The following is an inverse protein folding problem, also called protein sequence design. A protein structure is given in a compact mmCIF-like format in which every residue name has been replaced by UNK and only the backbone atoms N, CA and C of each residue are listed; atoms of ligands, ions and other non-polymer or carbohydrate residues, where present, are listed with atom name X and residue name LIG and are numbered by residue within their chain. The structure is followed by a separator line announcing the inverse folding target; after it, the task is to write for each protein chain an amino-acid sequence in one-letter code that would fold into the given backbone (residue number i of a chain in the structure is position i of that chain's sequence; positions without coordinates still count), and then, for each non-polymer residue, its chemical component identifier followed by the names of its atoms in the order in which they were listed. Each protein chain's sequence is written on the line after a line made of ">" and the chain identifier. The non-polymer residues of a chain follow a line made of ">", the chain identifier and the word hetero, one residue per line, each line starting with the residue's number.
data_IF_508697525943
#
_entry.id   IF_508697525943
#
_cell.length_a   1.000
_cell.length_b   1.000
_cell.length_c   1.000
_cell.angle_alpha   90.00
_cell.angle_beta   90.00
_cell.angle_gamma   90.00
#
_symmetry.space_group_name_H-M   'P 1'
#
loop_
_entity.id
_entity.type
_entity.pdbx_description
1 polymer ?
#
# COMPACT_ATOMS: atom_id res chain seq x y z
N UNK A 1 12.36 29.20 77.09
CA UNK A 1 10.55 27.99 76.99
C UNK A 1 10.69 28.47 74.97
N UNK A 2 11.15 27.99 73.97
CA UNK A 2 11.69 27.80 72.79
C UNK A 2 10.12 26.66 72.04
N UNK A 3 8.98 26.33 72.05
CA UNK A 3 8.11 25.55 71.39
C UNK A 3 8.89 25.57 69.96
N UNK A 4 9.11 24.74 69.53
CA UNK A 4 9.60 24.19 67.93
C UNK A 4 8.23 23.49 67.25
N UNK A 5 7.50 24.24 66.55
CA UNK A 5 6.88 23.70 66.03
C UNK A 5 7.41 22.76 64.17
N UNK A 6 7.08 21.70 65.13
CA UNK A 6 7.27 20.38 63.92
C UNK A 6 6.39 20.57 62.90
N UNK A 7 6.58 21.23 61.68
CA UNK A 7 5.68 21.47 60.56
C UNK A 7 6.17 19.84 60.11
N UNK A 8 5.60 18.92 60.48
CA UNK A 8 5.91 17.21 59.84
C UNK A 8 5.30 18.01 57.87
N UNK A 9 6.64 17.60 57.32
CA UNK A 9 6.01 17.94 55.57
C UNK A 9 5.82 17.06 55.04
N UNK A 10 4.93 16.43 55.20
CA UNK A 10 3.94 15.14 54.21
C UNK A 10 4.95 15.23 52.74
N UNK A 11 5.49 15.20 52.16
CA UNK A 11 6.58 14.85 50.44
C UNK A 11 5.17 14.15 50.07
N UNK A 12 4.10 14.24 49.21
CA UNK A 12 3.35 13.42 48.78
C UNK A 12 4.17 12.99 47.66
N UNK A 13 5.10 11.77 47.61
CA UNK A 13 5.70 10.66 46.45
C UNK A 13 4.98 10.77 45.52
N UNK A 14 4.94 11.40 45.06
CA UNK A 14 4.60 11.75 43.18
C UNK A 14 5.44 11.18 42.85
N UNK A 15 5.79 9.62 42.87
CA UNK A 15 6.85 8.80 41.93
C UNK A 15 6.05 8.59 40.62
N UNK A 16 5.88 9.28 39.92
CA UNK A 16 5.62 9.64 37.96
C UNK A 16 6.25 7.99 37.91
N UNK A 17 5.69 7.21 37.06
CA UNK A 17 6.26 6.44 36.95
C UNK A 17 6.77 6.83 35.49
N UNK A 18 7.73 5.92 35.29
CA UNK A 18 9.24 6.76 34.24
C UNK A 18 8.20 6.87 32.78
N UNK A 19 8.00 7.58 32.05
CA UNK A 19 7.43 7.02 30.82
C UNK A 19 7.62 6.13 29.52
N UNK A 20 7.61 5.39 29.01
CA UNK A 20 8.16 4.10 28.38
C UNK A 20 8.63 4.77 27.82
N UNK A 21 10.26 4.49 27.26
CA UNK A 21 11.11 4.80 26.68
C UNK A 21 10.54 4.38 25.11
N UNK A 22 10.55 5.38 24.23
CA UNK A 22 9.76 5.05 22.88
C UNK A 22 10.73 4.78 22.04
N UNK A 23 11.36 4.09 21.10
CA UNK A 23 11.73 3.37 20.39
C UNK A 23 11.64 4.36 18.99
N UNK A 24 12.48 3.73 18.10
CA UNK A 24 12.33 4.66 16.81
C UNK A 24 12.31 3.24 15.55
N UNK A 25 11.81 3.54 14.83
CA UNK A 25 11.86 2.53 13.31
C UNK A 25 12.08 3.84 11.96
N UNK A 26 13.05 2.78 11.11
CA UNK A 26 13.72 3.23 9.73
C UNK A 26 13.21 1.91 8.66
N UNK A 27 13.54 3.00 7.59
CA UNK A 27 13.47 2.04 6.54
C UNK A 27 14.30 3.07 5.29
N UNK A 28 13.96 1.97 3.74
CA UNK A 28 14.05 2.82 2.97
C UNK A 28 12.60 2.11 1.92
N UNK A 29 11.89 3.15 1.28
CA UNK A 29 11.19 2.39 0.12
C UNK A 29 12.04 2.61 -1.18
N UNK A 30 12.10 1.91 -1.66
CA UNK A 30 12.86 1.66 -2.98
C UNK A 30 11.70 2.00 -4.29
N UNK A 31 11.65 3.11 -4.77
CA UNK A 31 10.45 3.34 -5.70
C UNK A 31 10.87 3.65 -6.95
N UNK A 32 12.08 2.88 -7.06
CA UNK A 32 12.48 2.90 -8.62
C UNK A 32 11.56 1.79 -9.63
N UNK A 33 11.56 2.64 -10.47
CA UNK A 33 12.08 3.90 -11.85
C UNK A 33 11.37 4.91 -11.33
N UNK A 34 10.33 5.17 -10.74
CA UNK A 34 9.68 6.16 -10.34
C UNK A 34 10.36 7.60 -9.33
N UNK A 35 10.51 8.88 -9.57
CA UNK A 35 10.42 9.54 -8.61
C UNK A 35 9.66 9.33 -7.79
N UNK A 36 9.94 9.02 -6.08
CA UNK A 36 9.65 8.97 -4.40
C UNK A 36 8.63 9.65 -4.18
N UNK A 37 8.85 10.89 -4.56
CA UNK A 37 8.15 11.90 -3.80
C UNK A 37 7.02 12.54 -3.47
N UNK A 38 6.33 11.87 -2.32
CA UNK A 38 5.13 12.63 -1.93
C UNK A 38 4.37 11.39 -1.70
N UNK A 39 4.79 10.20 -0.80
CA UNK A 39 4.44 8.62 -0.77
C UNK A 39 4.30 8.59 0.86
N UNK A 40 3.15 7.96 1.39
CA UNK A 40 2.49 8.43 2.66
C UNK A 40 2.81 7.04 3.49
N UNK A 41 4.09 6.72 4.30
CA UNK A 41 4.42 5.24 4.83
C UNK A 41 3.28 5.51 6.55
N UNK A 42 2.63 4.13 6.94
CA UNK A 42 1.79 4.40 7.61
C UNK A 42 2.12 3.03 8.62
N UNK A 43 2.05 3.64 9.49
CA UNK A 43 2.62 2.62 10.53
C UNK A 43 1.23 2.47 11.50
N UNK A 44 0.79 0.75 11.66
CA UNK A 44 -0.39 0.91 12.12
C UNK A 44 -0.02 -0.37 13.34
N UNK A 45 -0.91 0.28 14.47
CA UNK A 45 -0.64 -0.49 15.90
C UNK A 45 -1.78 -1.57 15.77
N UNK A 46 -1.97 -2.83 16.59
CA UNK A 46 -3.15 -3.89 16.91
C UNK A 46 -4.56 -3.00 17.69
N UNK A 47 -4.59 -1.96 17.65
CA UNK A 47 -5.07 -1.21 18.19
C UNK A 47 -6.24 -0.22 17.47
N UNK A 48 -5.74 -0.20 15.82
CA UNK A 48 -5.62 0.49 14.59
C UNK A 48 -5.25 1.87 14.34
N UNK A 49 -4.56 2.30 15.60
CA UNK A 49 -3.86 3.75 15.41
C UNK A 49 -3.28 3.48 14.70
N UNK A 50 -3.02 4.57 14.03
CA UNK A 50 -1.89 5.21 12.58
C UNK A 50 -1.01 6.24 12.72
N UNK A 51 -0.02 6.07 12.72
CA UNK A 51 1.36 6.73 12.50
C UNK A 51 1.76 6.97 11.17
N UNK A 52 1.56 8.16 10.52
CA UNK A 52 1.99 8.16 8.99
C UNK A 52 3.23 8.94 8.82
N UNK A 53 4.37 9.46 8.05
CA UNK A 53 5.25 9.86 7.82
C UNK A 53 5.28 9.97 5.92
N UNK A 54 6.05 10.86 5.87
CA UNK A 54 5.86 11.24 4.17
C UNK A 54 7.90 10.72 4.69
N UNK A 55 7.66 9.94 2.91
CA UNK A 55 9.68 9.61 3.10
C UNK A 55 10.31 10.47 2.47
N UNK A 56 11.81 10.66 2.94
CA UNK A 56 12.62 11.94 1.81
C UNK A 56 12.31 11.55 0.15
N UNK A 57 13.00 12.42 -0.55
CA UNK A 57 13.23 11.97 -1.89
C UNK A 57 13.83 10.72 -2.43
N UNK A 58 15.02 10.52 -1.35
CA UNK A 58 15.92 9.23 -1.67
C UNK A 58 14.81 7.69 -0.78
N UNK A 59 13.24 8.04 -0.67
CA UNK A 59 12.96 6.88 -0.20
C UNK A 59 13.11 6.44 1.21
N UNK A 60 13.74 7.41 1.90
CA UNK A 60 14.52 6.68 3.50
C UNK A 60 13.35 7.38 4.18
N UNK A 61 12.54 7.12 5.27
CA UNK A 61 11.85 7.83 6.07
C UNK A 61 12.45 7.02 7.62
N UNK A 62 11.63 8.07 8.41
CA UNK A 62 11.96 7.74 9.90
C UNK A 62 10.88 7.71 10.75
N UNK A 63 10.62 7.05 11.77
CA UNK A 63 9.54 7.74 12.50
C UNK A 63 10.14 6.92 13.97
N UNK A 64 10.39 8.43 15.04
CA UNK A 64 11.48 9.04 15.67
C UNK A 64 10.99 8.06 17.25
N UNK A 65 9.33 8.59 17.31
CA UNK A 65 9.06 8.41 18.81
C UNK A 65 7.88 6.99 18.57
N UNK A 66 8.44 6.05 18.61
CA UNK A 66 7.11 4.88 18.34
C UNK A 66 7.60 3.99 20.09
N UNK A 67 5.83 3.58 20.54
CA UNK A 67 5.66 3.16 21.78
C UNK A 67 6.47 1.63 21.11
N UNK A 68 6.94 1.08 22.69
CA UNK A 68 6.86 -0.51 22.34
C UNK A 68 5.62 -0.96 21.96
N UNK A 69 5.59 -2.29 20.81
CA UNK A 69 4.52 -2.74 20.54
C UNK A 69 4.76 -3.87 19.26
N UNK A 70 3.71 -4.24 18.94
CA UNK A 70 3.46 -4.82 17.63
C UNK A 70 2.74 -4.29 16.35
N UNK A 71 3.51 -3.81 15.46
CA UNK A 71 3.12 -2.89 14.49
C UNK A 71 2.85 -3.92 12.79
N UNK A 72 2.13 -3.14 11.97
CA UNK A 72 2.24 -3.51 10.72
C UNK A 72 2.59 -2.03 9.90
N UNK A 73 3.27 -2.15 9.23
CA UNK A 73 3.66 -1.07 8.31
C UNK A 73 3.08 -1.19 6.66
N UNK A 74 2.34 -0.20 6.69
CA UNK A 74 1.22 -0.35 5.07
C UNK A 74 2.20 0.73 4.48
N UNK A 75 2.56 0.67 3.17
CA UNK A 75 3.61 1.36 2.62
C UNK A 75 2.54 1.70 1.14
N UNK A 76 2.27 2.92 0.70
CA UNK A 76 1.02 3.38 -0.51
C UNK A 76 1.70 4.07 -0.83
N UNK A 77 1.76 3.71 -2.28
CA UNK A 77 2.00 4.25 -3.37
C UNK A 77 1.24 4.34 -4.87
N UNK A 78 0.71 5.70 -5.30
CA UNK A 78 0.52 6.02 -6.80
C UNK A 78 1.18 4.91 -7.76
N UNK A 79 0.55 4.13 -8.34
CA UNK A 79 1.44 3.36 -9.33
C UNK A 79 2.44 2.15 -8.65
N UNK A 80 1.96 1.69 -7.56
CA UNK A 80 2.28 0.27 -6.87
C UNK A 80 1.80 -0.82 -6.11
N UNK A 81 2.04 -1.70 -6.22
CA UNK A 81 1.00 -2.53 -5.73
C UNK A 81 0.87 -2.24 -3.82
N UNK A 82 0.19 -2.06 -2.95
CA UNK A 82 0.34 -1.44 -1.68
C UNK A 82 0.89 -2.55 -1.00
N UNK A 83 2.05 -2.54 0.02
CA UNK A 83 2.40 -3.38 0.53
C UNK A 83 2.57 -3.25 2.37
N UNK A 84 2.65 -4.54 2.53
CA UNK A 84 2.29 -4.46 4.02
C UNK A 84 3.09 -5.54 4.84
N UNK A 85 3.93 -4.80 5.38
CA UNK A 85 5.11 -5.60 6.39
C UNK A 85 4.65 -5.88 7.44
N UNK A 86 3.95 -7.09 7.88
CA UNK A 86 3.50 -7.32 9.23
C UNK A 86 4.33 -7.73 10.46
N UNK A 87 4.05 -7.86 11.59
CA UNK A 87 5.15 -8.33 12.61
C UNK A 87 6.01 -7.40 13.25
N UNK A 88 6.07 -6.17 12.71
CA UNK A 88 7.16 -5.01 12.95
C UNK A 88 6.79 -4.76 14.37
N UNK A 89 8.24 -5.27 15.34
CA UNK A 89 8.38 -5.63 16.50
C UNK A 89 9.46 -4.83 17.15
N UNK A 90 8.23 -3.14 17.70
CA UNK A 90 9.38 -1.95 18.19
C UNK A 90 9.81 -2.84 19.73
N UNK A 91 10.55 -2.36 20.43
CA UNK A 91 11.42 -2.47 22.02
C UNK A 91 11.92 -1.04 22.27
N UNK A 92 11.67 -0.98 23.79
CA UNK A 92 11.56 0.51 24.64
C UNK A 92 13.30 0.77 24.19
N UNK A 93 13.42 1.95 23.59
CA UNK A 93 15.08 2.34 23.39
C UNK A 93 15.34 2.04 22.19
N UNK A 94 15.04 0.64 21.46
CA UNK A 94 15.62 0.16 20.26
C UNK A 94 15.35 1.14 18.96
N UNK A 95 16.20 0.60 18.03
CA UNK A 95 15.99 1.49 16.58
C UNK A 95 15.77 0.43 16.24
N UNK A 96 14.78 0.07 15.17
CA UNK A 96 13.98 -1.10 14.46
C UNK A 96 14.14 -0.53 12.82
N UNK A 97 15.32 -1.04 12.44
CA UNK A 97 15.47 -1.16 10.72
C UNK A 97 15.15 -2.16 9.81
N UNK A 98 13.54 -1.48 9.39
CA UNK A 98 13.04 -2.78 8.41
C UNK A 98 13.19 -2.83 7.03
N UNK A 99 14.95 -2.53 6.89
CA UNK A 99 15.50 -2.53 5.34
C UNK A 99 14.83 -1.94 4.55
N UNK A 100 15.00 -2.53 3.05
CA UNK A 100 14.89 -1.76 1.74
C UNK A 100 13.01 -2.59 1.39
N UNK A 101 12.58 -1.87 1.74
CA UNK A 101 11.10 -1.91 0.73
C UNK A 101 10.87 -2.13 -1.07
N UNK A 102 10.71 -2.54 -1.26
CA UNK A 102 10.96 -3.08 -2.84
C UNK A 102 8.99 -2.89 -3.18
N UNK A 103 8.50 -2.78 -3.05
CA UNK A 103 6.67 -2.60 -3.79
C UNK A 103 7.11 -2.90 -5.19
N UNK A 104 5.87 -3.69 -5.45
CA UNK A 104 5.84 -4.19 -6.80
C UNK A 104 5.29 -2.73 -8.08
N UNK A 105 6.23 -2.17 -8.67
CA UNK A 105 5.81 -1.22 -9.20
C UNK A 105 5.08 -1.57 -10.71
N UNK A 106 3.52 -1.38 -10.17
CA UNK A 106 2.55 -1.71 -11.24
C UNK A 106 1.79 -0.35 -12.51
N UNK A 107 3.32 -0.89 -13.26
CA UNK A 107 3.88 0.18 -14.70
C UNK A 107 2.65 -0.20 -15.22
N UNK A 108 1.41 0.53 -15.59
CA UNK A 108 0.64 0.22 -16.50
C UNK A 108 -0.36 -0.78 -16.24
N UNK A 109 -1.03 -0.17 -14.56
CA UNK A 109 -2.84 -0.80 -14.39
C UNK A 109 -3.74 -0.03 -15.52
N UNK A 110 -3.87 -0.27 -16.57
CA UNK A 110 -4.45 -0.86 -17.73
C UNK A 110 -5.19 -1.77 -17.13
N UNK A 111 -5.54 -2.47 -16.53
CA UNK A 111 -6.45 -4.28 -16.45
C UNK A 111 -6.29 -4.25 -17.86
N UNK A 112 -5.28 -4.72 -18.11
CA UNK A 112 -5.37 -5.69 -19.68
C UNK A 112 -6.07 -6.83 -19.51
N UNK A 113 -6.85 -7.19 -20.81
CA UNK A 113 -7.39 -8.93 -20.82
C UNK A 113 -8.03 -9.15 -21.71
N UNK A 114 -8.36 -10.27 -21.86
CA UNK A 114 -8.72 -10.93 -22.98
C UNK A 114 -10.27 -11.54 -23.44
N UNK A 115 -11.26 -10.80 -24.43
CA UNK A 115 -12.58 -11.15 -24.62
C UNK A 115 -12.34 -12.54 -25.64
N UNK A 116 -12.35 -13.81 -24.97
CA UNK A 116 -12.19 -14.89 -26.07
C UNK A 116 -13.76 -15.16 -26.03
N UNK A 117 -13.79 -15.96 -27.58
CA UNK A 117 -14.78 -16.70 -28.19
C UNK A 117 -14.78 -17.30 -29.70
N UNK A 118 -16.30 -17.66 -30.25
CA UNK A 118 -15.84 -18.55 -31.22
C UNK A 118 -17.52 -18.02 -31.73
N UNK A 119 -17.65 -17.71 -33.09
CA UNK A 119 -18.21 -17.20 -33.79
C UNK A 119 -19.02 -18.33 -34.80
N UNK A 120 -20.13 -18.42 -34.54
CA UNK A 120 -20.94 -19.78 -35.08
C UNK A 120 -21.99 -19.32 -35.76
N UNK A 121 -22.40 -19.88 -36.82
CA UNK A 121 -23.88 -19.80 -37.59
C UNK A 121 -25.16 -20.50 -36.87
N UNK A 122 -26.58 -20.46 -37.61
CA UNK A 122 -27.40 -21.31 -36.59
C UNK A 122 -27.01 -22.51 -36.73
N UNK A 123 -26.19 -23.62 -37.46
CA UNK A 123 -25.91 -24.24 -37.71
C UNK A 123 -24.95 -25.24 -36.91
N UNK A 124 -24.34 -24.17 -35.97
CA UNK A 124 -22.76 -24.60 -35.34
C UNK A 124 -21.92 -24.40 -35.98
N UNK A 125 -21.62 -24.05 -37.26
CA UNK A 125 -20.47 -24.18 -38.20
C UNK A 125 -19.51 -23.13 -37.66
N UNK A 126 -18.31 -22.71 -38.12
CA UNK A 126 -17.73 -21.86 -37.99
C UNK A 126 -17.73 -21.39 -38.58
N UNK A 127 -17.46 -19.02 -38.55
CA UNK A 127 -17.59 -18.60 -39.17
C UNK A 127 -16.54 -17.33 -39.52
N UNK A 128 -15.50 -17.58 -40.13
CA UNK A 128 -14.17 -17.02 -40.54
C UNK A 128 -14.26 -15.28 -40.83
N UNK A 129 -13.45 -14.27 -40.84
CA UNK A 129 -12.81 -13.16 -41.06
C UNK A 129 -14.57 -12.46 -40.39
N UNK A 130 -15.13 -12.58 -40.01
CA UNK A 130 -16.34 -11.82 -39.53
C UNK A 130 -15.18 -10.82 -38.53
N UNK A 131 -15.66 -9.47 -38.35
CA UNK A 131 -15.05 -8.19 -37.69
C UNK A 131 -16.03 -7.81 -36.63
N UNK A 132 -15.19 -8.00 -35.26
CA UNK A 132 -16.27 -7.64 -34.01
C UNK A 132 -15.69 -6.31 -33.25
N UNK A 133 -16.72 -5.59 -33.23
CA UNK A 133 -16.80 -4.62 -32.06
C UNK A 133 -17.17 -4.51 -30.65
N UNK A 134 -16.52 -4.56 -29.41
CA UNK A 134 -16.77 -4.12 -28.66
C UNK A 134 -16.99 -2.91 -28.12
N UNK A 135 -17.98 -2.44 -27.03
CA UNK A 135 -18.32 -1.23 -27.04
C UNK A 135 -18.70 -1.61 -25.05
N UNK A 136 -18.57 -0.10 -24.44
CA UNK A 136 -19.05 -0.07 -23.15
C UNK A 136 -20.33 0.79 -23.33
N UNK A 137 -21.77 0.20 -22.60
CA UNK A 137 -23.01 0.34 -22.06
C UNK A 137 -23.02 2.01 -22.86
N UNK A 138 -22.03 2.76 -22.48
CA UNK A 138 -22.15 4.48 -22.16
C UNK A 138 -21.75 5.00 -23.40
N UNK A 139 -20.57 3.98 -24.34
CA UNK A 139 -19.50 4.41 -25.05
C UNK A 139 -20.28 4.05 -26.83
N UNK A 140 -20.26 4.97 -27.66
CA UNK A 140 -20.12 4.88 -29.29
C UNK A 140 -19.54 4.52 -29.92
N UNK A 141 -18.15 4.73 -28.88
CA UNK A 141 -16.63 4.35 -29.71
C UNK A 141 -16.35 3.10 -29.09
N UNK A 142 -15.73 1.85 -30.32
CA UNK A 142 -15.87 0.54 -29.77
C UNK A 142 -14.01 0.99 -28.76
N UNK A 143 -14.68 -0.41 -27.52
CA UNK A 143 -13.38 -0.56 -26.43
C UNK A 143 -12.31 -0.87 -27.11
N UNK A 144 -12.67 -2.03 -27.91
CA UNK A 144 -11.69 -2.89 -29.13
C UNK A 144 -12.65 -3.90 -29.85
N UNK A 145 -11.47 -4.14 -30.92
CA UNK A 145 -12.28 -5.10 -31.98
C UNK A 145 -11.07 -6.31 -32.34
N UNK A 146 -11.80 -6.94 -33.10
CA UNK A 146 -11.06 -8.54 -33.45
C UNK A 146 -11.93 -8.99 -34.82
N UNK A 147 -10.85 -9.85 -35.26
CA UNK A 147 -11.49 -10.45 -36.50
C UNK A 147 -11.27 -12.31 -36.11
N UNK A 148 -12.80 -13.21 -36.48
CA UNK A 148 -12.40 -14.56 -36.37
C UNK A 148 -11.70 -15.02 -37.33
N UNK A 149 -11.21 -16.31 -36.76
CA UNK A 149 -10.31 -17.01 -37.66
C UNK A 149 -10.85 -18.30 -38.42
N UNK A 150 -9.69 -19.06 -39.16
CA UNK A 150 -10.62 -20.16 -40.14
C UNK A 150 -11.90 -21.10 -39.26
N UNK A 151 -10.97 -21.33 -37.55
CA UNK A 151 -12.31 -22.26 -36.88
C UNK A 151 -13.46 -21.07 -36.10
N UNK A 152 -13.42 -19.59 -36.33
CA UNK A 152 -14.52 -19.15 -35.96
C UNK A 152 -13.75 -18.37 -34.41
N UNK A 153 -12.92 -18.72 -34.18
CA UNK A 153 -12.26 -18.71 -32.75
C UNK A 153 -11.78 -16.93 -33.06
N UNK A 154 -11.75 -16.40 -31.67
CA UNK A 154 -11.39 -14.54 -31.67
C UNK A 154 -10.89 -14.81 -30.09
N UNK A 155 -9.52 -13.44 -30.40
CA UNK A 155 -8.73 -12.77 -29.46
C UNK A 155 -9.26 -11.54 -29.33
N UNK A 156 -10.30 -10.72 -28.72
CA UNK A 156 -9.73 -9.52 -28.44
C UNK A 156 -9.36 -8.83 -27.23
N UNK A 157 -8.07 -7.97 -27.10
CA UNK A 157 -7.37 -7.65 -26.30
C UNK A 157 -8.42 -5.93 -25.47
N UNK A 158 -8.53 -6.12 -24.61
CA UNK A 158 -9.21 -5.41 -23.48
C UNK A 158 -8.12 -4.23 -22.52
N UNK A 159 -8.07 -3.58 -23.20
CA UNK A 159 -7.45 -2.41 -21.74
C UNK A 159 -8.16 -1.69 -20.83
N UNK A 160 -8.22 -1.63 -20.03
CA UNK A 160 -9.18 -0.50 -19.02
C UNK A 160 -8.67 1.08 -19.60
N UNK A 161 -9.55 1.18 -20.31
CA UNK A 161 -9.14 2.82 -21.04
C UNK A 161 -9.57 3.85 -19.36
N UNK A 162 -8.62 4.94 -19.33
CA UNK A 162 -8.72 6.22 -18.63
C UNK A 162 -10.40 6.86 -18.71
#
# INVERSE_FOLDING_TARGET
>A
MFDALWLSSCVLDLELPEAPRQGSLVGIVDTSPIDGAGHAVVLVDTNGQKLTVNPEANGAFRFPEVLPGLYALDVRIDGFAPLVVPNVRVKSGEAVDVGVLEPLFLQDERASGFIRGRVTNGAGGAVAGTSLQFFLPSSTSPLTAAVADADGNFDAPVTSGT
#
